data_IF_433422353786
#
_entry.id   IF_433422353786
#
_cell.length_a   1.000
_cell.length_b   1.000
_cell.length_c   1.000
_cell.angle_alpha   90.00
_cell.angle_beta   90.00
_cell.angle_gamma   90.00
#
_symmetry.space_group_name_H-M   'P 1'
#
loop_
_entity.id
_entity.type
_entity.pdbx_description
1 polymer ?
#
# COMPACT_ATOMS: atom_id res chain seq x y z
N UNK A 1 5.28 -61.77 -29.20
CA UNK A 1 5.10 -60.49 -30.43
C UNK A 1 4.77 -59.83 -29.00
N UNK A 2 5.50 -58.62 -27.88
CA UNK A 2 4.77 -57.48 -26.78
C UNK A 2 4.62 -56.62 -28.17
N UNK A 3 3.05 -56.17 -27.78
CA UNK A 3 2.73 -54.41 -28.72
C UNK A 3 2.79 -53.52 -27.72
N UNK A 4 4.13 -52.83 -27.73
CA UNK A 4 3.76 -51.88 -26.43
C UNK A 4 2.77 -50.90 -26.76
N UNK A 5 2.33 -50.66 -25.95
CA UNK A 5 1.15 -49.09 -24.85
C UNK A 5 1.71 -48.05 -25.36
N UNK A 6 2.21 -47.46 -26.43
CA UNK A 6 2.69 -45.57 -26.30
C UNK A 6 1.34 -45.15 -25.50
N UNK A 7 1.37 -45.04 -24.72
CA UNK A 7 0.18 -43.96 -23.95
C UNK A 7 0.51 -42.53 -23.98
N UNK A 8 0.54 -42.28 -24.87
CA UNK A 8 0.38 -40.20 -25.03
C UNK A 8 -0.26 -39.78 -24.46
N UNK A 9 -0.05 -39.12 -23.73
CA UNK A 9 -0.09 -37.80 -22.58
C UNK A 9 0.36 -37.14 -22.83
N UNK A 10 -1.18 -36.10 -23.88
CA UNK A 10 -0.91 -35.20 -24.12
C UNK A 10 -1.14 -34.25 -22.59
N UNK A 11 -0.11 -33.19 -22.59
CA UNK A 11 -0.08 -32.38 -21.79
C UNK A 11 -0.59 -30.99 -22.20
N UNK A 12 -1.73 -30.68 -21.57
CA UNK A 12 -2.61 -29.58 -21.68
C UNK A 12 -1.74 -28.54 -21.08
N UNK A 13 -0.87 -28.18 -21.75
CA UNK A 13 -0.29 -26.68 -21.12
C UNK A 13 -1.22 -25.38 -21.28
N UNK A 14 -1.87 -24.91 -20.03
CA UNK A 14 -2.68 -23.96 -19.50
C UNK A 14 -2.16 -23.07 -20.44
N UNK A 15 -2.55 -23.03 -21.57
CA UNK A 15 -2.34 -21.35 -22.44
C UNK A 15 -2.93 -20.40 -21.12
N UNK A 16 -2.09 -19.87 -20.35
CA UNK A 16 -2.50 -18.66 -19.94
C UNK A 16 -2.31 -17.45 -20.70
N UNK A 17 -4.09 -16.84 -21.17
CA UNK A 17 -4.35 -16.06 -21.64
C UNK A 17 -2.84 -14.63 -21.90
N UNK A 18 -2.72 -14.57 -22.89
CA UNK A 18 -1.80 -13.36 -23.06
C UNK A 18 -2.58 -12.15 -22.28
N UNK A 19 -1.89 -11.36 -21.39
CA UNK A 19 -2.16 -10.05 -20.60
C UNK A 19 -2.32 -9.29 -21.69
N UNK A 20 -3.68 -9.19 -22.30
CA UNK A 20 -4.58 -8.55 -22.62
C UNK A 20 -3.95 -6.90 -21.96
N UNK A 21 -3.35 -6.13 -22.82
CA UNK A 21 -2.92 -4.68 -22.78
C UNK A 21 -3.48 -4.02 -21.71
N UNK A 22 -3.58 -4.14 -20.53
CA UNK A 22 -4.12 -3.76 -19.31
C UNK A 22 -4.75 -2.55 -19.08
N UNK A 23 -6.08 -1.85 -19.79
CA UNK A 23 -6.55 -0.94 -20.45
C UNK A 23 -6.07 0.00 -19.04
N UNK A 24 -5.70 1.56 -19.44
CA UNK A 24 -5.64 2.72 -18.24
C UNK A 24 -6.49 2.66 -17.20
N UNK A 25 -6.17 3.05 -16.24
CA UNK A 25 -7.49 3.28 -15.45
C UNK A 25 -8.06 4.54 -16.09
N UNK A 26 -9.58 3.72 -15.19
CA UNK A 26 -10.91 4.45 -15.72
C UNK A 26 -11.58 4.17 -17.07
N UNK A 27 -10.32 2.77 -17.88
CA UNK A 27 -11.43 2.69 -19.00
C UNK A 27 -11.42 1.01 -18.74
N UNK A 28 -11.43 0.85 -17.48
CA UNK A 28 -11.86 -0.93 -16.81
C UNK A 28 -13.44 -1.19 -16.52
N UNK A 29 -13.74 -2.39 -16.41
CA UNK A 29 -15.29 -2.46 -16.17
C UNK A 29 -15.52 -1.93 -14.89
N UNK A 30 -16.32 -1.00 -14.81
CA UNK A 30 -16.96 -1.20 -13.49
C UNK A 30 -17.76 -2.39 -13.01
N UNK A 31 -17.56 -3.03 -11.82
CA UNK A 31 -18.18 -4.31 -11.65
C UNK A 31 -19.40 -4.04 -11.18
N UNK A 32 -20.16 -4.97 -11.45
CA UNK A 32 -22.27 -4.47 -11.20
C UNK A 32 -22.28 -3.79 -9.81
N UNK A 33 -21.53 -4.71 -8.79
CA UNK A 33 -21.65 -4.44 -7.45
C UNK A 33 -21.38 -2.55 -6.98
N UNK A 34 -20.63 -2.17 -7.75
CA UNK A 34 -19.68 -1.00 -8.00
C UNK A 34 -21.35 -0.12 -8.22
N UNK A 35 -22.08 -0.22 -9.24
CA UNK A 35 -23.03 0.67 -10.11
C UNK A 35 -24.23 0.57 -9.22
N UNK A 36 -24.74 -0.12 -8.01
CA UNK A 36 -25.77 -0.79 -7.00
C UNK A 36 -25.05 0.10 -6.04
N UNK A 37 -23.38 -0.05 -6.00
CA UNK A 37 -23.37 1.19 -4.77
C UNK A 37 -23.21 2.83 -5.16
N UNK A 38 -23.15 2.68 -6.28
CA UNK A 38 -23.34 4.32 -6.80
C UNK A 38 -24.84 4.46 -6.60
N UNK A 39 -25.41 3.85 -6.59
CA UNK A 39 -27.16 4.05 -6.92
C UNK A 39 -27.94 4.58 -5.66
N UNK A 40 -27.41 3.61 -4.85
CA UNK A 40 -27.72 3.34 -3.26
C UNK A 40 -26.79 3.73 -1.79
N UNK A 41 -25.94 4.54 -2.28
CA UNK A 41 -25.22 4.99 -1.34
C UNK A 41 -25.10 6.58 -0.94
N UNK A 42 -26.14 6.51 0.48
CA UNK A 42 -26.26 7.73 0.43
C UNK A 42 -25.74 8.07 2.33
N UNK A 43 -24.87 9.30 2.11
CA UNK A 43 -23.89 9.58 3.17
C UNK A 43 -24.78 9.92 4.07
N UNK A 44 -25.03 9.19 5.23
CA UNK A 44 -26.14 9.58 6.30
C UNK A 44 -24.83 10.57 7.37
N UNK A 45 -25.30 11.54 8.07
CA UNK A 45 -24.45 12.16 8.68
C UNK A 45 -24.39 11.34 10.27
N UNK A 46 -23.24 11.11 11.21
CA UNK A 46 -23.48 10.10 11.97
C UNK A 46 -23.13 9.00 12.05
N UNK A 47 -23.26 8.15 10.61
CA UNK A 47 -23.47 6.49 10.50
C UNK A 47 -22.05 6.16 9.66
N UNK A 48 -21.16 5.31 10.58
CA UNK A 48 -20.20 5.27 9.92
C UNK A 48 -20.07 4.59 8.39
N UNK A 49 -19.18 5.00 7.59
CA UNK A 49 -19.44 3.72 6.35
C UNK A 49 -19.02 3.13 6.36
N UNK A 50 -18.36 2.57 7.03
CA UNK A 50 -18.26 0.77 6.81
C UNK A 50 -19.57 0.04 7.19
N UNK A 51 -20.26 0.60 8.00
CA UNK A 51 -21.83 0.16 8.50
C UNK A 51 -22.81 0.12 7.37
N UNK A 52 -23.07 1.16 6.37
CA UNK A 52 -23.64 1.45 5.16
C UNK A 52 -23.24 0.92 4.12
N UNK A 53 -21.98 0.66 4.19
CA UNK A 53 -21.24 -0.44 3.08
C UNK A 53 -21.49 -2.19 3.33
N UNK A 54 -21.69 -2.45 4.45
CA UNK A 54 -22.24 -3.44 5.13
C UNK A 54 -23.54 -3.97 4.91
N UNK A 55 -24.95 -3.02 4.80
CA UNK A 55 -26.03 -2.89 4.77
C UNK A 55 -26.47 -3.38 2.93
N UNK A 56 -25.27 -1.90 2.18
CA UNK A 56 -25.60 -2.50 0.94
C UNK A 56 -25.19 -3.98 0.42
N UNK A 57 -24.00 -4.06 1.07
CA UNK A 57 -23.46 -5.88 0.29
C UNK A 57 -24.55 -6.58 0.81
N UNK A 58 -25.24 -6.91 1.98
CA UNK A 58 -26.06 -7.50 2.39
C UNK A 58 -27.57 -7.36 1.68
N UNK A 59 -27.95 -6.13 1.53
CA UNK A 59 -29.14 -6.19 -0.21
C UNK A 59 -28.63 -6.49 -1.39
N UNK A 60 -27.54 -6.40 -2.01
CA UNK A 60 -27.05 -7.03 -2.67
C UNK A 60 -27.26 -8.57 -3.12
N UNK A 61 -26.36 -9.04 -1.76
CA UNK A 61 -26.76 -10.53 -1.94
C UNK A 61 -28.21 -11.13 -1.91
N UNK A 62 -29.44 -10.13 -1.07
CA UNK A 62 -30.12 -10.50 -1.13
C UNK A 62 -31.22 -10.23 -2.61
N UNK A 63 -30.51 -9.62 -3.24
CA UNK A 63 -31.22 -9.10 -4.76
C UNK A 63 -31.77 -10.74 -5.57
N UNK A 64 -32.14 -10.50 -6.23
CA UNK A 64 -32.70 -11.50 -7.04
C UNK A 64 -31.78 -11.97 -8.62
N UNK A 65 -31.42 -12.75 -9.14
CA UNK A 65 -31.09 -13.03 -10.06
C UNK A 65 -31.60 -12.27 -11.49
N UNK A 66 -32.53 -11.52 -11.35
CA UNK A 66 -33.36 -10.84 -12.29
C UNK A 66 -32.81 -9.18 -12.20
N UNK A 67 -33.11 -8.50 -11.03
CA UNK A 67 -32.30 -7.53 -10.63
C UNK A 67 -31.17 -7.22 -10.17
N UNK A 68 -30.43 -8.27 -10.02
CA UNK A 68 -28.65 -8.09 -10.62
C UNK A 68 -28.32 -8.12 -12.10
N UNK A 69 -28.94 -8.96 -12.94
CA UNK A 69 -29.20 -9.21 -14.27
C UNK A 69 -28.69 -7.48 -14.59
N UNK A 70 -29.83 -6.79 -14.63
CA UNK A 70 -29.71 -5.16 -14.82
C UNK A 70 -28.20 -4.55 -14.67
N UNK A 71 -27.92 -4.55 -12.94
CA UNK A 71 -26.07 -4.17 -12.92
C UNK A 71 -25.21 -4.53 -13.93
N UNK A 72 -25.52 -6.18 -14.54
CA UNK A 72 -24.56 -6.48 -15.40
C UNK A 72 -24.87 -6.41 -16.52
N UNK A 73 -26.02 -6.04 -17.16
CA UNK A 73 -25.86 -5.86 -18.30
C UNK A 73 -25.57 -4.24 -18.71
N UNK A 74 -25.74 -3.13 -17.25
CA UNK A 74 -25.33 -1.83 -17.27
C UNK A 74 -23.92 -1.86 -17.30
N UNK A 75 -23.55 -2.35 -16.48
CA UNK A 75 -21.71 -2.72 -16.26
C UNK A 75 -21.09 -3.31 -17.59
N UNK A 76 -21.43 -3.89 -18.34
CA UNK A 76 -21.19 -4.37 -19.78
C UNK A 76 -21.57 -3.27 -20.76
N UNK A 77 -22.22 -2.57 -20.72
CA UNK A 77 -22.74 -0.96 -21.94
C UNK A 77 -22.07 0.00 -21.41
N UNK A 78 -21.52 -0.21 -20.05
CA UNK A 78 -20.47 0.90 -19.84
C UNK A 78 -19.07 1.10 -20.03
N UNK A 79 -18.96 -0.02 -20.23
CA UNK A 79 -17.38 -1.13 -20.36
C UNK A 79 -17.43 -0.75 -21.99
N UNK A 80 -18.60 -1.05 -23.02
CA UNK A 80 -18.89 -0.65 -24.32
C UNK A 80 -18.57 0.30 -24.77
N UNK A 81 -19.28 1.62 -24.00
CA UNK A 81 -18.97 3.20 -24.42
C UNK A 81 -17.37 3.69 -23.43
N UNK A 82 -16.97 3.13 -22.59
CA UNK A 82 -15.60 3.41 -22.43
C UNK A 82 -14.86 3.19 -23.30
N UNK A 83 -14.38 1.79 -23.57
CA UNK A 83 -13.87 1.10 -24.75
C UNK A 83 -14.32 1.89 -25.76
N UNK A 84 -15.01 2.02 -26.28
CA UNK A 84 -15.51 3.23 -27.87
C UNK A 84 -14.69 4.50 -27.24
N UNK A 85 -14.72 5.27 -26.49
CA UNK A 85 -14.23 6.53 -26.05
C UNK A 85 -12.80 6.33 -26.03
N UNK A 86 -12.33 5.22 -25.52
CA UNK A 86 -11.03 4.85 -25.66
C UNK A 86 -9.97 4.72 -27.05
N UNK A 87 -10.54 4.40 -27.74
CA UNK A 87 -10.63 4.13 -29.32
C UNK A 87 -10.91 5.34 -30.28
N UNK A 88 -11.57 5.54 -29.49
CA UNK A 88 -11.70 7.21 -30.33
C UNK A 88 -10.87 8.29 -29.76
N UNK A 89 -9.65 7.98 -29.18
CA UNK A 89 -8.75 9.05 -28.62
C UNK A 89 -7.90 9.05 -29.65
N UNK A 90 -6.95 9.63 -30.07
CA UNK A 90 -5.78 10.00 -30.42
C UNK A 90 -4.55 9.42 -30.17
N UNK A 91 -3.68 8.27 -31.12
CA UNK A 91 -2.53 7.60 -30.83
C UNK A 91 -1.37 8.07 -29.75
N UNK A 92 -1.38 9.72 -29.61
CA UNK A 92 -1.06 10.74 -28.54
C UNK A 92 -1.41 10.40 -27.20
N UNK A 93 -2.98 10.38 -26.85
CA UNK A 93 -3.16 10.44 -26.10
C UNK A 93 -3.43 9.13 -25.18
N UNK A 94 -3.62 8.25 -26.21
CA UNK A 94 -3.73 7.06 -25.56
C UNK A 94 -2.48 6.48 -24.88
N UNK A 95 -1.54 6.91 -25.73
CA UNK A 95 -0.13 6.68 -25.39
C UNK A 95 0.48 7.39 -23.79
N UNK A 96 -0.51 8.90 -24.19
CA UNK A 96 -0.26 9.14 -22.51
C UNK A 96 -0.97 8.58 -20.97
N UNK A 97 -2.35 8.42 -21.79
CA UNK A 97 -3.30 7.41 -20.86
C UNK A 97 -2.05 6.46 -20.12
N UNK A 98 -1.90 5.15 -20.99
CA UNK A 98 -1.04 4.23 -21.16
C UNK A 98 0.22 4.42 -19.68
N UNK A 99 1.08 5.68 -20.44
CA UNK A 99 2.17 5.59 -19.48
C UNK A 99 2.01 6.64 -18.25
N UNK A 100 0.68 7.05 -17.69
CA UNK A 100 0.26 7.76 -16.57
C UNK A 100 0.21 6.22 -15.82
N UNK A 101 -0.94 5.71 -16.57
CA UNK A 101 -1.61 4.30 -15.47
C UNK A 101 -0.43 3.47 -15.32
N UNK A 102 0.59 3.60 -15.97
CA UNK A 102 1.76 1.73 -15.62
C UNK A 102 2.77 3.14 -14.24
N UNK A 103 3.08 4.54 -14.48
CA UNK A 103 3.62 5.57 -13.58
C UNK A 103 2.58 4.96 -12.02
N UNK A 104 0.78 5.48 -12.40
CA UNK A 104 0.70 5.27 -11.14
C UNK A 104 0.55 3.47 -10.86
N UNK A 105 0.52 2.53 -11.72
CA UNK A 105 0.93 1.22 -10.82
C UNK A 105 2.04 0.62 -10.65
N UNK A 106 3.38 1.65 -11.14
CA UNK A 106 4.64 1.28 -10.34
C UNK A 106 4.25 2.00 -9.01
N UNK A 107 4.28 3.68 -8.70
CA UNK A 107 4.18 4.10 -7.73
C UNK A 107 3.37 3.55 -6.64
N UNK A 108 2.16 3.17 -6.31
CA UNK A 108 1.50 2.05 -5.65
C UNK A 108 1.73 1.08 -5.56
N UNK A 109 2.43 0.18 -6.25
CA UNK A 109 3.26 -1.15 -5.78
C UNK A 109 4.73 -0.94 -5.01
N UNK A 110 5.15 0.61 -5.34
CA UNK A 110 6.24 0.74 -4.39
C UNK A 110 5.78 1.08 -3.09
N UNK A 111 4.74 2.13 -3.03
CA UNK A 111 4.16 2.24 -1.78
C UNK A 111 3.52 0.81 -1.10
N UNK A 112 3.77 -0.19 -1.55
CA UNK A 112 2.53 -1.23 -0.98
C UNK A 112 3.83 -1.86 -0.14
N UNK A 113 5.04 -2.09 -1.04
CA UNK A 113 6.38 -2.21 -0.81
C UNK A 113 7.11 -1.67 0.33
N UNK A 114 6.93 -0.91 0.31
CA UNK A 114 7.53 -0.01 1.46
C UNK A 114 6.65 -0.02 2.78
N UNK A 115 5.09 -0.07 2.23
CA UNK A 115 4.90 -0.36 3.90
C UNK A 115 4.48 -1.45 4.29
N UNK A 116 4.86 -2.61 3.26
CA UNK A 116 4.84 -4.50 3.88
C UNK A 116 6.49 -4.33 4.42
N UNK A 117 7.63 -3.31 3.98
CA UNK A 117 8.40 -2.93 4.84
C UNK A 117 8.66 -2.88 6.03
N UNK A 118 7.64 -1.84 6.44
CA UNK A 118 7.71 -1.31 7.91
C UNK A 118 6.60 -2.16 8.51
N UNK A 119 5.96 -2.94 7.80
CA UNK A 119 4.97 -3.61 9.14
C UNK A 119 6.33 -4.77 9.36
N UNK A 120 7.33 -5.20 8.57
CA UNK A 120 8.03 -6.32 8.77
C UNK A 120 8.90 -6.07 9.81
N UNK A 121 9.32 -4.90 9.82
CA UNK A 121 10.22 -4.16 10.75
C UNK A 121 9.28 -3.84 12.47
N UNK A 122 8.31 -3.39 12.30
CA UNK A 122 7.40 -3.13 13.22
C UNK A 122 7.47 -4.48 14.35
N UNK A 123 6.60 -5.40 13.28
CA UNK A 123 6.46 -7.33 13.58
C UNK A 123 8.17 -7.84 14.29
N UNK A 124 8.96 -7.30 13.90
CA UNK A 124 10.33 -7.96 13.96
C UNK A 124 10.36 -7.40 15.36
N UNK A 125 9.92 -6.05 15.97
CA UNK A 125 10.15 -5.08 17.26
C UNK A 125 11.83 -4.46 17.01
N UNK A 126 12.10 -4.20 15.42
CA UNK A 126 13.38 -3.24 15.28
C UNK A 126 13.61 -2.18 15.81
N UNK A 127 14.55 -2.10 16.82
CA UNK A 127 14.38 -0.86 17.43
C UNK A 127 14.93 0.68 16.47
N UNK A 128 13.97 1.41 16.30
CA UNK A 128 13.79 2.64 15.48
C UNK A 128 14.97 3.33 15.69
N UNK A 129 15.51 4.41 14.13
CA UNK A 129 16.77 5.30 14.74
C UNK A 129 16.17 6.36 15.20
N UNK A 130 17.16 6.59 15.98
CA UNK A 130 16.70 8.24 17.09
C UNK A 130 17.01 9.22 16.08
N UNK A 131 16.36 10.42 16.56
CA UNK A 131 16.16 11.43 16.18
C UNK A 131 17.88 11.93 16.29
N UNK A 132 18.16 12.87 15.15
CA UNK A 132 19.05 14.03 15.26
C UNK A 132 18.76 15.36 16.19
N UNK A 133 19.64 16.06 16.66
CA UNK A 133 19.73 16.78 17.64
C UNK A 133 19.07 17.65 17.05
N UNK A 134 19.03 18.14 15.96
CA UNK A 134 18.32 19.06 15.09
C UNK A 134 16.67 18.69 14.71
N UNK A 135 16.11 17.28 14.66
CA UNK A 135 15.07 16.65 14.62
C UNK A 135 14.60 17.01 16.08
N UNK A 136 15.06 16.43 17.31
CA UNK A 136 14.48 16.95 18.67
C UNK A 136 14.53 18.74 18.87
N UNK A 137 15.27 19.51 18.18
CA UNK A 137 15.22 20.83 17.95
C UNK A 137 13.28 21.49 17.45
N UNK A 138 13.49 20.79 16.62
CA UNK A 138 12.28 20.43 15.79
C UNK A 138 11.15 20.16 16.02
N UNK A 139 11.14 19.31 16.59
CA UNK A 139 9.92 18.69 17.46
C UNK A 139 9.89 19.59 18.68
N UNK A 140 10.82 19.78 19.62
CA UNK A 140 10.29 21.09 20.79
C UNK A 140 9.80 22.60 19.83
N UNK A 141 10.09 22.85 18.67
CA UNK A 141 9.51 24.14 18.07
C UNK A 141 8.18 23.97 17.47
N UNK A 142 7.66 23.11 17.24
CA UNK A 142 6.61 22.12 16.66
C UNK A 142 5.43 21.80 17.60
N UNK A 143 5.81 21.96 18.89
CA UNK A 143 4.60 21.20 19.85
C UNK A 143 4.22 22.56 20.31
N UNK A 144 2.94 22.80 18.95
CA UNK A 144 2.43 24.32 18.93
C UNK A 144 0.69 23.34 18.65
N UNK A 145 -0.19 23.86 19.42
CA UNK A 145 -1.40 23.39 18.54
C UNK A 145 -2.29 23.97 17.30
N UNK A 146 -1.26 24.39 16.53
CA UNK A 146 -1.80 24.78 15.30
C UNK A 146 -1.71 23.84 14.22
N UNK A 147 -3.36 23.82 13.45
CA UNK A 147 -3.62 22.73 12.77
C UNK A 147 -3.45 22.81 11.52
N UNK A 148 -3.51 24.11 10.70
CA UNK A 148 -3.26 24.23 9.22
C UNK A 148 -2.28 23.73 8.69
N UNK A 149 -1.82 23.37 7.55
CA UNK A 149 -0.79 23.16 6.62
C UNK A 149 0.16 23.98 6.15
N UNK A 150 -0.75 25.44 6.44
CA UNK A 150 0.47 26.42 5.84
C UNK A 150 1.46 26.89 7.42
N UNK A 151 0.53 26.95 8.04
CA UNK A 151 1.27 27.22 9.62
C UNK A 151 2.28 26.40 9.84
N UNK A 152 2.07 25.28 10.02
CA UNK A 152 2.92 24.03 10.20
C UNK A 152 3.93 24.56 9.25
N UNK A 153 4.07 24.46 8.16
CA UNK A 153 5.01 24.72 7.01
C UNK A 153 5.88 26.25 7.38
N UNK A 154 4.86 27.02 7.73
CA UNK A 154 5.63 28.42 8.01
C UNK A 154 7.08 28.45 9.33
N UNK A 155 6.28 27.62 10.12
CA UNK A 155 7.07 27.21 11.76
C UNK A 155 7.84 26.54 11.33
N UNK A 156 8.27 25.33 10.71
CA UNK A 156 9.10 24.80 10.08
C UNK A 156 10.29 25.15 9.27
N UNK A 157 10.09 26.01 8.65
CA UNK A 157 10.76 27.37 8.35
C UNK A 157 11.33 27.59 9.35
N UNK A 158 10.38 28.54 9.99
CA UNK A 158 11.14 29.91 10.93
C UNK A 158 12.21 29.05 11.81
N UNK A 159 11.89 27.50 12.50
CA UNK A 159 12.75 27.03 13.38
C UNK A 159 13.98 26.41 12.34
N UNK A 160 13.94 25.55 11.36
CA UNK A 160 15.03 25.56 10.40
C UNK A 160 15.99 26.84 10.37
N UNK A 161 15.27 27.96 10.19
CA UNK A 161 16.46 28.56 10.06
C UNK A 161 17.08 29.27 11.52
N UNK A 162 16.12 29.24 12.90
CA UNK A 162 16.59 29.35 13.89
C UNK A 162 17.68 28.62 14.51
N UNK A 163 17.41 27.67 14.14
CA UNK A 163 18.58 26.31 13.97
C UNK A 163 19.53 26.56 13.42
N UNK A 164 20.19 27.11 12.46
CA UNK A 164 21.17 27.96 11.60
C UNK A 164 21.72 28.55 12.46
N UNK A 165 21.22 29.21 12.96
CA UNK A 165 21.79 30.67 13.62
C UNK A 165 21.85 30.46 15.19
N UNK A 166 21.12 29.64 16.38
CA UNK A 166 21.53 29.33 17.52
C UNK A 166 23.11 28.69 17.73
N UNK A 167 23.18 29.55 18.92
CA UNK A 167 24.63 29.30 19.75
C UNK A 167 25.17 27.91 20.05
N UNK A 168 26.64 27.89 20.00
CA UNK A 168 26.38 26.43 20.00
C UNK A 168 25.97 25.57 21.38
N UNK A 169 26.34 26.26 22.65
CA UNK A 169 25.76 26.25 23.84
C UNK A 169 24.61 25.94 23.77
N UNK A 170 23.47 26.69 23.56
CA UNK A 170 21.88 26.08 23.61
C UNK A 170 21.75 24.84 21.90
N UNK A 171 22.76 24.54 21.00
CA UNK A 171 22.78 23.23 20.33
C UNK A 171 23.25 21.91 21.32
N UNK A 172 24.36 22.44 22.22
CA UNK A 172 24.86 21.05 22.64
C UNK A 172 23.83 20.51 23.45
N UNK A 173 22.84 21.00 24.12
CA UNK A 173 22.05 20.63 24.59
C UNK A 173 21.15 19.06 24.07
N UNK A 174 20.90 19.83 22.77
CA UNK A 174 20.15 18.64 21.81
C UNK A 174 21.55 18.01 21.33
N UNK A 175 22.61 18.29 20.89
CA UNK A 175 23.55 16.99 20.42
C UNK A 175 24.00 16.30 21.72
N UNK A 176 23.70 16.69 22.72
CA UNK A 176 24.19 15.65 24.22
C UNK A 176 23.36 14.80 24.67
N UNK A 177 21.78 15.18 23.85
CA UNK A 177 20.72 14.48 24.27
C UNK A 177 20.68 13.38 22.39
N UNK A 178 20.78 13.84 21.75
CA UNK A 178 21.13 12.90 20.60
C UNK A 178 22.09 11.76 20.27
N UNK A 179 23.06 12.37 21.26
CA UNK A 179 24.13 11.36 21.76
C UNK A 179 23.66 10.33 22.49
N UNK A 180 23.14 10.43 23.47
CA UNK A 180 22.64 9.40 24.48
C UNK A 180 21.95 8.55 23.93
N UNK A 181 20.89 9.24 23.02
CA UNK A 181 20.08 7.95 22.09
C UNK A 181 20.19 7.21 21.10
N UNK A 182 21.29 7.51 20.47
CA UNK A 182 22.38 7.33 19.50
C UNK A 182 22.96 5.86 20.35
N UNK A 183 23.53 5.91 21.77
CA UNK A 183 24.67 5.12 22.37
C UNK A 183 23.07 4.34 22.60
N UNK A 184 22.22 4.40 23.44
CA UNK A 184 21.11 3.29 23.44
C UNK A 184 20.78 2.68 22.52
N UNK A 185 20.70 3.33 21.43
CA UNK A 185 19.61 2.27 19.96
C UNK A 185 21.18 1.62 19.57
N UNK A 186 22.50 2.50 19.79
CA UNK A 186 23.68 0.96 19.05
C UNK A 186 23.18 -0.11 20.17
N UNK A 187 23.32 0.11 21.34
CA UNK A 187 23.12 -1.17 22.33
C UNK A 187 21.76 -1.76 21.85
N UNK A 188 20.34 -1.20 21.80
CA UNK A 188 19.61 -2.02 21.61
C UNK A 188 19.48 -2.96 20.17
N UNK A 189 19.81 -2.31 18.97
CA UNK A 189 20.31 -2.64 17.54
C UNK A 189 21.35 -4.09 17.95
N UNK A 190 22.13 -3.72 18.47
CA UNK A 190 23.23 -4.80 18.94
C UNK A 190 22.55 -6.47 19.08
N UNK A 191 21.92 -5.85 20.64
CA UNK A 191 20.90 -6.92 21.33
C UNK A 191 19.88 -7.87 20.55
N UNK A 192 18.80 -6.74 19.69
CA UNK A 192 18.33 -7.25 18.66
C UNK A 192 18.85 -8.02 17.43
N UNK A 193 19.82 -7.88 16.84
CA UNK A 193 20.30 -8.69 15.99
C UNK A 193 21.06 -9.98 16.39
N UNK A 194 21.34 -10.15 17.50
CA UNK A 194 21.47 -10.98 18.02
C UNK A 194 20.55 -12.15 18.59
N UNK A 195 19.46 -11.63 19.32
CA UNK A 195 18.38 -12.20 19.62
C UNK A 195 17.49 -12.97 17.97
N UNK A 196 17.36 -12.27 16.92
CA UNK A 196 17.10 -12.21 15.56
C UNK A 196 17.79 -13.49 15.06
N UNK A 197 19.03 -13.57 15.03
CA UNK A 197 19.89 -14.52 14.61
C UNK A 197 19.76 -15.72 14.99
N UNK A 198 20.02 -16.21 16.71
CA UNK A 198 19.14 -17.03 17.38
C UNK A 198 17.93 -17.51 17.15
N UNK A 199 16.59 -16.87 16.78
CA UNK A 199 15.87 -17.00 16.76
C UNK A 199 15.47 -17.77 15.10
N UNK A 200 16.01 -17.38 14.01
CA UNK A 200 16.33 -17.73 13.02
C UNK A 200 16.69 -18.73 12.58
N UNK A 201 17.96 -18.92 13.49
CA UNK A 201 18.64 -20.67 13.76
C UNK A 201 18.03 -21.71 14.45
N UNK A 202 17.06 -21.33 15.55
CA UNK A 202 16.29 -22.35 16.28
C UNK A 202 15.15 -22.66 15.06
N UNK A 203 14.08 -21.72 14.51
CA UNK A 203 13.20 -21.95 13.11
C UNK A 203 13.43 -22.75 12.22
N UNK A 204 14.94 -22.68 11.56
CA UNK A 204 15.50 -23.54 10.59
C UNK A 204 15.62 -24.65 11.20
N UNK A 205 15.92 -25.33 12.65
CA UNK A 205 16.66 -26.62 13.09
C UNK A 205 15.37 -26.91 13.20
N UNK A 206 14.34 -26.53 13.92
CA UNK A 206 12.43 -27.10 13.81
C UNK A 206 12.28 -27.57 12.38
N UNK A 207 11.86 -26.52 11.78
CA UNK A 207 11.67 -27.13 10.36
C UNK A 207 12.28 -27.82 9.49
N UNK A 208 13.62 -28.25 9.76
CA UNK A 208 14.52 -29.54 9.31
C UNK A 208 13.85 -30.84 10.24
N UNK A 209 13.92 -30.75 11.34
CA UNK A 209 13.13 -32.05 12.42
C UNK A 209 11.87 -31.71 12.12
N UNK A 210 10.87 -31.33 11.73
CA UNK A 210 9.42 -31.87 10.89
C UNK A 210 9.30 -32.15 9.42
N UNK A 211 10.46 -31.77 8.58
CA UNK A 211 10.94 -32.27 7.32
C UNK A 211 11.18 -33.45 7.48
N UNK A 212 12.02 -34.24 8.54
CA UNK A 212 12.42 -35.37 8.57
C UNK A 212 11.83 -36.79 9.18
N UNK A 213 10.84 -36.32 9.83
CA UNK A 213 9.51 -37.22 10.30
C UNK A 213 8.71 -36.98 9.27
#
# INVERSE_FOLDING_TARGET
>A
MRLDHFSEYTTTASVTKPKEESRPSGFRKTPPFAIFLKEHFVKKDGVKVTEAMKELKNRWNLLGAIEKKKYFDESEAELKAKIAKFDALSVEEKQKLLDESAKQREERKRRRNRAEKAAKREEANRPVRPSSAYNLYIKEKMDSTERTPEKIRARFSEAAAAWKTLPDSEKQKYISQADALAKKFAKDMAAWKEANEKEKKLKNETTAEKSAA
#
